data_IF_693209534430
#
_entry.id   IF_693209534430
#
_cell.length_a   1.000
_cell.length_b   1.000
_cell.length_c   1.000
_cell.angle_alpha   90.00
_cell.angle_beta   90.00
_cell.angle_gamma   90.00
#
_symmetry.space_group_name_H-M   'P 1'
#
loop_
_entity.id
_entity.type
_entity.pdbx_description
1 polymer ?
#
# COMPACT_ATOMS: atom_id res chain seq x y z
N UNK A 1 38.81 -13.28 -25.79
CA UNK A 1 38.57 -13.73 -25.47
C UNK A 1 37.28 -12.79 -24.08
N UNK A 2 37.24 -11.65 -24.30
CA UNK A 2 36.38 -10.76 -24.15
C UNK A 2 34.87 -11.23 -24.43
N UNK A 3 35.01 -11.22 -25.81
CA UNK A 3 33.66 -11.20 -26.53
C UNK A 3 33.15 -13.31 -25.82
N UNK A 4 33.69 -14.36 -25.68
CA UNK A 4 33.48 -15.07 -24.96
C UNK A 4 33.05 -15.65 -23.92
N UNK A 5 33.81 -15.00 -22.74
CA UNK A 5 33.19 -14.35 -21.62
C UNK A 5 31.52 -13.78 -21.30
N UNK A 6 32.03 -13.02 -22.53
CA UNK A 6 30.51 -11.78 -22.63
C UNK A 6 28.82 -13.02 -22.64
N UNK A 7 29.41 -13.67 -24.02
CA UNK A 7 28.99 -15.20 -23.94
C UNK A 7 28.42 -15.86 -23.17
N UNK A 8 29.49 -16.32 -22.48
CA UNK A 8 29.02 -17.07 -21.45
C UNK A 8 28.05 -16.64 -20.41
N UNK A 9 28.45 -15.36 -19.85
CA UNK A 9 27.35 -14.87 -18.78
C UNK A 9 25.91 -14.68 -19.46
N UNK A 10 26.07 -14.79 -20.96
CA UNK A 10 24.56 -14.36 -21.47
C UNK A 10 24.15 -15.62 -21.33
N UNK A 11 24.24 -16.64 -21.76
CA UNK A 11 24.36 -17.89 -21.35
C UNK A 11 23.69 -19.03 -20.22
N UNK A 12 24.36 -17.93 -19.41
CA UNK A 12 24.07 -18.27 -17.90
C UNK A 12 22.96 -17.69 -17.53
N UNK A 13 22.72 -16.66 -17.73
CA UNK A 13 21.57 -15.79 -17.53
C UNK A 13 19.96 -16.97 -18.19
N UNK A 14 20.59 -16.72 -19.60
CA UNK A 14 19.24 -17.72 -20.25
C UNK A 14 18.82 -19.07 -19.48
N UNK A 15 20.19 -19.87 -19.33
CA UNK A 15 19.33 -20.89 -19.00
C UNK A 15 19.49 -21.03 -17.29
N UNK A 16 19.71 -20.56 -16.68
CA UNK A 16 18.99 -19.78 -15.12
C UNK A 16 17.71 -19.36 -15.36
N UNK A 17 16.95 -18.58 -16.09
CA UNK A 17 15.81 -18.14 -16.46
C UNK A 17 14.91 -19.44 -16.58
N UNK A 18 15.29 -20.16 -17.78
CA UNK A 18 14.41 -21.08 -18.13
C UNK A 18 14.57 -22.61 -17.30
N UNK A 19 15.86 -22.42 -16.25
CA UNK A 19 15.43 -23.90 -15.38
C UNK A 19 14.26 -23.68 -14.33
N UNK A 20 14.88 -22.28 -14.09
CA UNK A 20 13.41 -21.66 -12.97
C UNK A 20 11.80 -21.68 -13.30
N UNK A 21 11.98 -21.38 -14.43
CA UNK A 21 10.53 -20.75 -15.30
C UNK A 21 9.87 -22.42 -15.77
N UNK A 22 10.86 -23.33 -16.30
CA UNK A 22 10.73 -24.73 -16.21
C UNK A 22 9.92 -25.62 -14.93
N UNK A 23 9.89 -25.04 -13.93
CA UNK A 23 9.86 -25.43 -12.53
C UNK A 23 11.20 -26.37 -11.67
N UNK A 24 11.96 -26.41 -12.74
CA UNK A 24 13.42 -26.80 -12.07
C UNK A 24 13.45 -26.25 -10.88
N UNK A 25 14.22 -27.50 -9.64
CA UNK A 25 14.44 -27.24 -8.65
C UNK A 25 16.14 -26.50 -8.63
N UNK A 26 16.20 -25.20 -8.33
CA UNK A 26 17.48 -24.47 -8.66
C UNK A 26 17.28 -22.86 -8.10
N UNK A 27 18.44 -22.93 -7.71
CA UNK A 27 18.62 -21.29 -6.53
C UNK A 27 19.15 -20.19 -7.44
N UNK A 28 18.49 -19.56 -7.29
CA UNK A 28 19.90 -18.25 -8.33
C UNK A 28 20.05 -17.70 -7.48
N UNK A 29 20.94 -18.39 -6.06
CA UNK A 29 22.40 -17.92 -6.05
C UNK A 29 23.55 -17.89 -6.12
N UNK A 30 23.95 -19.46 -6.89
CA UNK A 30 25.09 -20.03 -7.67
C UNK A 30 25.07 -19.65 -8.71
N UNK A 31 24.50 -18.93 -9.68
CA UNK A 31 24.25 -18.62 -10.95
C UNK A 31 24.80 -16.81 -10.79
N UNK A 32 24.20 -16.16 -9.58
CA UNK A 32 24.43 -14.87 -9.54
C UNK A 32 26.27 -14.68 -8.92
N UNK A 33 26.96 -15.60 -8.49
CA UNK A 33 28.09 -15.73 -8.52
C UNK A 33 28.77 -15.85 -9.00
N UNK A 34 28.36 -16.62 -10.61
CA UNK A 34 29.38 -17.24 -11.29
C UNK A 34 28.80 -15.72 -12.05
N UNK A 35 28.23 -15.73 -12.21
CA UNK A 35 27.72 -14.05 -13.29
C UNK A 35 28.70 -12.87 -12.86
N UNK A 36 28.01 -12.55 -11.19
CA UNK A 36 29.19 -11.93 -10.73
C UNK A 36 31.12 -12.06 -11.01
N UNK A 37 31.53 -13.10 -10.68
CA UNK A 37 32.87 -13.58 -10.64
C UNK A 37 33.17 -13.30 -11.80
N UNK A 38 32.92 -13.72 -13.44
CA UNK A 38 32.71 -13.00 -14.64
C UNK A 38 32.83 -11.28 -14.85
N UNK A 39 31.67 -10.67 -14.44
CA UNK A 39 31.92 -9.46 -15.13
C UNK A 39 32.82 -8.85 -13.91
N UNK A 40 33.53 -9.61 -12.84
CA UNK A 40 35.16 -8.49 -12.19
C UNK A 40 36.22 -9.11 -12.71
N UNK A 41 35.86 -10.17 -13.30
CA UNK A 41 36.97 -10.57 -14.49
C UNK A 41 37.45 -9.76 -15.68
N UNK A 42 35.89 -9.81 -16.29
CA UNK A 42 35.85 -8.67 -16.94
C UNK A 42 36.30 -7.51 -17.15
N UNK A 43 35.59 -6.44 -15.95
CA UNK A 43 36.18 -5.11 -15.63
C UNK A 43 37.88 -5.16 -15.36
N UNK A 44 38.25 -6.40 -14.81
CA UNK A 44 40.02 -5.98 -14.62
C UNK A 44 40.69 -6.36 -15.79
N UNK A 45 40.23 -7.39 -17.11
CA UNK A 45 40.79 -7.75 -18.10
C UNK A 45 40.58 -6.13 -19.02
N UNK A 46 39.15 -5.24 -19.19
CA UNK A 46 39.13 -4.45 -19.64
C UNK A 46 40.44 -3.10 -18.91
N UNK A 47 40.62 -3.34 -17.95
CA UNK A 47 41.72 -2.03 -17.51
C UNK A 47 42.61 -2.49 -17.81
N UNK A 48 43.50 -3.60 -18.27
CA UNK A 48 44.37 -3.98 -18.41
C UNK A 48 44.54 -3.69 -19.75
N UNK A 49 43.41 -3.83 -21.20
CA UNK A 49 43.63 -3.53 -22.35
C UNK A 49 43.61 -2.47 -22.79
N UNK A 50 42.46 -1.36 -22.17
CA UNK A 50 42.13 -0.40 -22.49
C UNK A 50 42.87 0.80 -21.84
N UNK A 51 43.54 0.75 -20.53
CA UNK A 51 44.01 1.80 -19.72
C UNK A 51 45.62 1.83 -19.25
N UNK A 52 45.40 0.31 -19.34
CA UNK A 52 47.35 -0.53 -19.64
C UNK A 52 47.42 -0.63 -17.88
N UNK A 53 46.67 -0.56 -16.90
CA UNK A 53 46.60 -0.75 -15.46
C UNK A 53 46.34 -2.17 -15.47
N UNK A 54 47.38 -2.90 -14.65
CA UNK A 54 47.34 -4.32 -14.13
C UNK A 54 46.94 -4.20 -13.11
N UNK A 55 45.16 -4.66 -12.65
CA UNK A 55 44.57 -5.02 -11.65
C UNK A 55 44.64 -6.44 -11.03
N UNK A 56 44.33 -6.61 -9.71
CA UNK A 56 44.35 -7.85 -9.59
C UNK A 56 43.24 -8.76 -9.59
N UNK A 57 43.22 -9.62 -10.42
CA UNK A 57 41.92 -10.24 -10.84
C UNK A 57 41.00 -10.59 -10.13
N UNK A 58 41.77 -11.64 -9.02
CA UNK A 58 40.79 -12.62 -7.91
C UNK A 58 40.26 -11.29 -6.95
N UNK A 59 40.63 -10.39 -6.98
CA UNK A 59 40.13 -8.60 -6.22
C UNK A 59 39.03 -8.67 -6.60
N UNK A 60 38.87 -8.48 -8.03
CA UNK A 60 38.18 -8.01 -9.04
C UNK A 60 36.80 -9.06 -9.32
N UNK A 61 37.46 -10.43 -9.11
CA UNK A 61 36.02 -11.22 -9.57
C UNK A 61 35.56 -11.17 -8.01
N UNK A 62 35.91 -11.24 -6.93
CA UNK A 62 35.38 -11.35 -5.38
C UNK A 62 34.31 -9.80 -4.98
N UNK A 63 34.74 -8.89 -5.88
CA UNK A 63 34.18 -7.60 -5.94
C UNK A 63 32.82 -7.74 -6.50
N UNK A 64 33.16 -8.75 -7.78
CA UNK A 64 32.08 -8.66 -9.01
C UNK A 64 30.90 -9.28 -8.40
N UNK A 65 31.90 -10.49 -7.43
CA UNK A 65 31.01 -11.54 -7.05
C UNK A 65 29.88 -10.97 -6.09
N UNK A 66 30.04 -10.15 -5.27
CA UNK A 66 29.66 -9.43 -4.03
C UNK A 66 28.18 -8.23 -4.67
N UNK A 67 28.79 -7.44 -6.00
CA UNK A 67 27.91 -6.57 -6.83
C UNK A 67 26.86 -6.98 -7.22
N UNK A 68 26.95 -8.63 -7.80
CA UNK A 68 25.83 -9.00 -8.32
C UNK A 68 25.08 -9.50 -7.85
N UNK A 69 25.77 -10.25 -6.75
CA UNK A 69 24.85 -10.72 -5.84
C UNK A 69 23.75 -9.83 -4.67
N UNK A 70 24.73 -9.03 -4.80
CA UNK A 70 23.78 -7.16 -4.13
C UNK A 70 22.75 -7.05 -5.26
N UNK A 71 22.90 -6.81 -5.86
CA UNK A 71 21.70 -6.51 -7.07
C UNK A 71 21.01 -7.28 -7.29
N UNK A 72 20.70 -8.94 -7.13
CA UNK A 72 19.44 -9.66 -7.58
C UNK A 72 19.12 -9.62 -5.46
N UNK A 73 19.78 -9.96 -4.85
CA UNK A 73 19.34 -10.35 -3.66
C UNK A 73 18.70 -9.42 -2.84
N UNK A 74 19.26 -7.84 -3.12
CA UNK A 74 19.15 -7.17 -2.50
C UNK A 74 19.67 -7.09 -1.27
N UNK A 75 20.59 -7.81 -0.56
CA UNK A 75 21.11 -8.55 0.51
C UNK A 75 22.44 -7.86 0.69
N UNK A 76 22.84 -6.58 0.72
CA UNK A 76 24.34 -6.09 1.18
C UNK A 76 25.27 -6.62 1.78
N UNK A 77 24.73 -6.51 3.32
CA UNK A 77 25.48 -7.32 4.08
C UNK A 77 25.99 -9.06 3.88
N UNK A 78 24.80 -9.55 3.76
CA UNK A 78 25.12 -11.22 3.26
C UNK A 78 25.88 -11.76 2.47
N UNK A 79 26.28 -10.52 1.41
CA UNK A 79 26.90 -10.64 0.08
C UNK A 79 28.61 -10.21 0.31
N UNK A 80 28.42 -8.96 0.83
CA UNK A 80 30.08 -8.99 1.54
C UNK A 80 30.70 -10.17 2.36
N UNK A 81 29.89 -10.10 3.62
CA UNK A 81 30.26 -11.17 4.85
C UNK A 81 30.48 -12.68 3.94
N UNK A 82 29.85 -13.17 3.41
CA UNK A 82 29.69 -13.96 2.89
C UNK A 82 31.21 -13.81 1.59
N UNK A 83 31.01 -13.37 0.67
CA UNK A 83 32.22 -12.95 0.14
C UNK A 83 33.18 -13.00 0.44
N UNK A 84 33.97 -12.10 2.02
CA UNK A 84 34.89 -12.38 2.59
C UNK A 84 34.86 -13.57 3.51
N UNK A 85 34.32 -13.78 3.92
CA UNK A 85 34.42 -15.26 4.31
C UNK A 85 35.17 -16.34 3.61
N UNK A 86 34.34 -16.61 2.55
CA UNK A 86 34.80 -17.82 1.47
C UNK A 86 36.17 -17.43 0.88
N UNK A 87 36.71 -16.43 1.37
CA UNK A 87 38.11 -15.79 0.50
C UNK A 87 39.18 -16.21 1.65
N UNK A 88 40.24 -15.00 1.03
CA UNK A 88 41.57 -15.24 1.85
C UNK A 88 41.26 -14.06 3.47
N UNK A 89 39.88 -14.47 4.04
CA UNK A 89 40.20 -13.51 5.08
C UNK A 89 39.45 -11.86 4.96
N UNK A 90 39.26 -11.17 5.47
CA UNK A 90 38.56 -9.80 5.56
C UNK A 90 39.36 -8.50 4.91
N UNK A 91 40.36 -9.11 4.58
CA UNK A 91 41.45 -8.06 3.81
C UNK A 91 40.84 -7.45 2.55
N UNK A 92 39.57 -7.68 1.87
CA UNK A 92 39.06 -7.28 1.40
C UNK A 92 37.78 -6.70 1.85
N UNK A 93 37.45 -6.29 2.91
CA UNK A 93 36.02 -5.82 3.29
C UNK A 93 35.76 -4.89 2.84
N UNK A 94 36.48 -3.87 2.99
CA UNK A 94 35.87 -2.62 2.45
C UNK A 94 36.09 -2.44 1.05
N UNK A 95 36.98 -2.98 0.37
CA UNK A 95 36.22 -2.87 -1.05
C UNK A 95 35.30 -3.43 -1.88
N UNK A 96 34.48 -4.72 -0.86
CA UNK A 96 33.42 -5.53 -0.74
C UNK A 96 32.05 -4.64 -0.65
N UNK A 97 32.42 -3.41 0.91
CA UNK A 97 31.35 -3.12 1.23
C UNK A 97 31.29 -2.09 -0.36
N UNK A 98 32.20 -1.25 -0.18
CA UNK A 98 31.68 0.15 -1.67
C UNK A 98 31.25 -0.73 -2.61
N UNK A 99 31.55 -2.04 -2.95
CA UNK A 99 30.99 -2.28 -4.21
C UNK A 99 29.52 -2.83 -4.21
N UNK A 100 29.10 -3.47 -2.76
CA UNK A 100 28.01 -3.78 -2.29
C UNK A 100 26.89 -2.48 -2.02
N UNK A 101 27.68 -1.33 -1.40
CA UNK A 101 26.94 -0.15 -1.15
C UNK A 101 26.34 0.46 -2.56
N UNK A 102 26.90 0.48 -3.79
CA UNK A 102 27.11 0.89 -4.78
C UNK A 102 25.93 0.30 -5.71
N UNK A 103 26.72 -1.33 -5.68
CA UNK A 103 25.22 -1.58 -6.78
C UNK A 103 23.72 -1.51 -5.95
N UNK A 104 23.39 -1.59 -4.63
CA UNK A 104 22.66 -1.60 -4.15
C UNK A 104 21.84 0.00 -4.28
N UNK A 105 22.80 0.70 -4.16
CA UNK A 105 22.14 1.95 -4.83
C UNK A 105 21.66 2.53 -6.10
N UNK A 106 22.63 1.51 -7.13
CA UNK A 106 22.15 1.73 -8.18
C UNK A 106 20.74 0.38 -8.92
N UNK A 107 20.55 -0.12 -8.18
CA UNK A 107 19.78 -1.25 -8.76
C UNK A 107 18.31 -0.67 -8.11
N UNK A 108 18.23 -0.30 -6.25
CA UNK A 108 16.98 0.60 -5.67
C UNK A 108 16.34 1.12 -7.03
N UNK A 109 16.73 2.18 -7.57
CA UNK A 109 15.66 3.29 -8.45
C UNK A 109 14.97 2.59 -9.52
N UNK A 110 15.45 1.05 -9.88
CA UNK A 110 15.06 0.42 -10.76
C UNK A 110 13.85 -0.54 -10.43
N UNK A 111 14.95 -1.39 -9.54
CA UNK A 111 13.47 -2.45 -8.41
C UNK A 111 13.97 -2.45 -7.29
N UNK A 112 12.58 -2.26 -6.82
CA UNK A 112 11.98 -2.37 -5.38
C UNK A 112 12.71 -3.13 -4.40
N UNK A 113 12.30 -4.74 -5.01
CA UNK A 113 12.00 -6.34 -4.70
C UNK A 113 12.95 -6.99 -5.07
N UNK A 114 13.41 -7.52 -3.93
CA UNK A 114 14.75 -8.89 -4.69
C UNK A 114 13.77 -9.67 -5.33
N UNK A 115 14.72 -11.11 -6.09
CA UNK A 115 14.24 -11.63 -7.05
C UNK A 115 13.44 -12.52 -6.13
N UNK A 116 13.15 -12.90 -4.47
CA UNK A 116 12.51 -13.56 -4.07
C UNK A 116 11.41 -13.21 -3.10
N UNK A 117 11.21 -11.26 -2.65
CA UNK A 117 9.88 -10.64 -2.42
C UNK A 117 9.11 -10.57 -4.02
N UNK A 118 9.83 -10.29 -4.80
CA UNK A 118 8.75 -9.77 -6.16
C UNK A 118 7.36 -10.72 -6.27
N UNK A 119 7.14 -11.60 -6.29
CA UNK A 119 6.18 -12.86 -6.42
C UNK A 119 5.36 -12.42 -5.16
N UNK A 120 5.95 -12.19 -4.11
CA UNK A 120 5.01 -11.90 -2.83
C UNK A 120 4.72 -10.28 -3.41
N UNK A 121 5.34 -9.33 -3.58
CA UNK A 121 4.80 -8.53 -3.68
C UNK A 121 3.67 -7.83 -4.86
N UNK A 122 3.80 -9.00 -6.09
CA UNK A 122 2.86 -8.89 -7.05
C UNK A 122 1.81 -9.57 -6.49
N UNK A 123 1.47 -10.29 -5.43
CA UNK A 123 0.36 -11.06 -4.53
C UNK A 123 -0.12 -10.32 -3.75
N UNK A 124 0.27 -8.72 -3.66
CA UNK A 124 -0.50 -8.29 -2.65
C UNK A 124 -0.21 -8.72 -1.05
N UNK A 125 0.95 -9.74 -1.08
CA UNK A 125 0.93 -10.34 0.21
C UNK A 125 2.24 -9.63 1.26
N UNK A 126 2.93 -9.01 0.33
CA UNK A 126 4.31 -8.03 1.32
C UNK A 126 3.58 -7.11 2.54
N UNK A 127 3.84 -7.36 3.41
CA UNK A 127 3.55 -6.69 4.34
C UNK A 127 5.06 -5.68 4.44
N UNK A 128 4.83 -4.29 3.27
CA UNK A 128 6.15 -3.84 2.84
C UNK A 128 6.07 -2.89 4.42
N UNK A 129 7.23 -2.22 4.92
CA UNK A 129 7.41 -0.90 5.59
C UNK A 129 6.70 -0.26 6.01
N UNK A 130 5.72 0.11 5.57
CA UNK A 130 4.30 0.91 5.29
C UNK A 130 3.09 -0.06 5.87
N UNK A 131 2.88 -0.86 6.88
CA UNK A 131 1.99 -1.21 7.50
C UNK A 131 0.56 -0.88 7.40
N UNK A 132 0.98 0.89 7.82
CA UNK A 132 -0.37 1.53 7.31
C UNK A 132 -0.94 1.36 5.71
N UNK A 133 -0.22 1.22 4.74
CA UNK A 133 -0.76 1.20 3.52
C UNK A 133 -1.43 -0.30 3.32
N UNK A 134 -0.46 -0.80 3.74
CA UNK A 134 -1.25 -2.44 3.89
C UNK A 134 -2.36 -2.73 4.21
N UNK A 135 -2.54 -2.26 5.79
CA UNK A 135 -3.48 -2.13 6.75
C UNK A 135 -4.99 -1.21 5.84
N UNK A 136 -4.72 -0.25 5.25
CA UNK A 136 -5.55 0.43 4.29
C UNK A 136 -6.36 -0.45 3.09
N UNK A 137 -5.42 -1.24 2.67
CA UNK A 137 -5.85 -1.98 1.07
C UNK A 137 -6.40 -3.17 1.87
N UNK A 138 -6.30 -3.73 2.54
CA UNK A 138 -7.18 -4.99 3.34
C UNK A 138 -7.88 -4.82 4.71
N UNK A 139 -8.39 -3.53 5.04
CA UNK A 139 -9.54 -3.36 6.06
C UNK A 139 -11.00 -3.51 5.35
N UNK A 140 -11.55 -4.77 5.76
CA UNK A 140 -12.86 -4.78 5.77
C UNK A 140 -13.95 -3.54 6.58
N UNK A 141 -13.79 -2.32 5.73
CA UNK A 141 -14.16 -0.85 6.49
C UNK A 141 -15.28 -1.30 6.42
N UNK A 142 -16.12 -1.73 5.12
CA UNK A 142 -17.84 -2.08 5.27
C UNK A 142 -18.44 -2.47 6.22
N UNK A 143 -17.87 -3.25 7.18
CA UNK A 143 -18.42 -3.63 8.64
C UNK A 143 -18.31 -2.23 9.76
N UNK A 144 -17.46 -1.44 8.60
CA UNK A 144 -18.00 -0.37 9.93
C UNK A 144 -19.40 0.51 9.79
N UNK A 145 -19.91 0.07 8.48
CA UNK A 145 -20.80 0.35 8.16
C UNK A 145 -21.95 0.75 9.03
N UNK A 146 -22.63 1.42 9.43
CA UNK A 146 -24.44 1.64 10.60
C UNK A 146 -25.29 1.56 9.75
N UNK A 147 -25.53 0.77 9.52
CA UNK A 147 -27.52 0.58 8.79
C UNK A 147 -28.60 0.76 9.51
N UNK A 148 -28.63 0.92 10.73
CA UNK A 148 -29.65 1.18 11.78
C UNK A 148 -29.82 2.89 11.80
N UNK A 149 -30.01 3.49 11.06
CA UNK A 149 -30.13 5.31 11.55
C UNK A 149 -31.38 5.14 10.69
N UNK A 150 -32.27 5.90 11.39
CA UNK A 150 -33.33 6.84 11.72
C UNK A 150 -33.49 7.34 10.04
N UNK A 151 -34.22 7.21 8.76
CA UNK A 151 -34.39 7.96 8.32
C UNK A 151 -35.86 8.53 8.35
N UNK A 152 -35.85 9.86 7.49
CA UNK A 152 -36.85 11.07 7.38
C UNK A 152 -37.37 10.89 5.79
N UNK A 153 -38.80 10.75 5.57
CA UNK A 153 -39.01 11.00 4.38
C UNK A 153 -39.14 12.62 3.94
N UNK A 154 -38.42 12.62 2.18
CA UNK A 154 -38.14 14.13 2.09
C UNK A 154 -39.64 14.76 2.05
N UNK A 155 -40.76 14.37 1.57
CA UNK A 155 -41.58 15.16 1.49
C UNK A 155 -42.42 15.17 2.77
N UNK A 156 -42.08 15.05 4.41
CA UNK A 156 -42.87 15.04 5.30
C UNK A 156 -42.33 16.29 5.69
N UNK A 157 -43.32 16.61 6.85
CA UNK A 157 -43.39 18.30 7.92
C UNK A 157 -42.45 17.78 9.17
N UNK A 158 -42.14 19.03 9.63
CA UNK A 158 -41.41 19.29 10.75
C UNK A 158 -42.14 18.11 12.02
N UNK A 159 -42.88 17.95 11.85
CA UNK A 159 -43.64 17.08 12.48
C UNK A 159 -42.84 15.82 12.84
N UNK A 160 -43.18 14.90 11.51
CA UNK A 160 -42.66 13.74 11.24
C UNK A 160 -40.81 13.78 12.17
N UNK A 161 -40.33 14.73 11.50
CA UNK A 161 -38.52 15.09 12.20
C UNK A 161 -38.66 15.12 13.82
N UNK A 162 -39.94 15.68 14.38
CA UNK A 162 -39.48 16.05 15.97
C UNK A 162 -40.10 14.02 16.14
N UNK A 163 -41.17 13.50 15.75
CA UNK A 163 -41.16 12.30 16.11
C UNK A 163 -40.00 11.49 16.02
N UNK A 164 -39.43 11.21 14.72
CA UNK A 164 -38.15 10.61 14.67
C UNK A 164 -37.21 11.02 15.61
N UNK A 165 -36.97 12.39 16.05
CA UNK A 165 -36.22 13.04 17.15
C UNK A 165 -36.51 12.31 18.81
N UNK A 166 -37.80 12.38 19.19
CA UNK A 166 -38.38 11.80 20.14
C UNK A 166 -37.18 10.23 20.22
N UNK A 167 -37.78 9.50 19.15
CA UNK A 167 -37.28 7.93 19.56
C UNK A 167 -35.84 7.66 19.21
N UNK A 168 -35.04 8.71 18.85
CA UNK A 168 -33.66 8.75 18.11
C UNK A 168 -32.53 9.32 19.25
N UNK A 169 -31.07 8.88 19.66
CA UNK A 169 -30.30 9.55 20.56
C UNK A 169 -29.15 10.58 19.50
N UNK A 170 -29.30 10.50 18.36
CA UNK A 170 -28.42 11.13 17.67
C UNK A 170 -29.27 12.27 16.75
N UNK A 171 -28.16 13.46 16.91
CA UNK A 171 -28.08 14.46 16.39
C UNK A 171 -27.77 14.66 14.65
N UNK A 172 -27.80 13.50 14.28
CA UNK A 172 -27.76 13.23 12.25
C UNK A 172 -28.90 12.72 11.85
N UNK A 173 -29.71 13.06 10.94
CA UNK A 173 -30.86 12.13 10.25
C UNK A 173 -30.40 12.24 8.85
N UNK A 174 -30.98 11.07 7.93
CA UNK A 174 -30.79 10.60 6.63
C UNK A 174 -32.54 11.47 5.64
N UNK A 175 -32.08 12.03 5.40
CA UNK A 175 -33.46 12.83 4.17
C UNK A 175 -33.28 11.53 2.96
N UNK A 176 -35.02 11.20 2.98
CA UNK A 176 -34.71 9.25 1.38
C UNK A 176 -35.77 10.26 0.98
N UNK A 177 -35.54 10.08 -0.40
CA UNK A 177 -37.07 9.97 -0.96
C UNK A 177 -37.89 8.47 -1.14
N UNK A 178 -39.09 8.25 -1.48
CA UNK A 178 -39.87 6.91 -2.00
C UNK A 178 -39.26 6.00 -2.60
N UNK A 179 -38.16 5.92 -3.18
CA UNK A 179 -37.03 5.19 -3.87
C UNK A 179 -36.17 4.90 -2.95
N UNK A 180 -36.12 4.96 -1.50
CA UNK A 180 -34.76 4.96 -1.08
C UNK A 180 -33.35 5.72 -1.45
N UNK A 181 -33.50 6.76 -1.99
CA UNK A 181 -32.17 7.48 -2.62
C UNK A 181 -32.05 8.72 -1.79
N UNK A 182 -30.89 8.75 -1.44
CA UNK A 182 -30.49 9.97 -0.33
C UNK A 182 -30.80 11.03 -1.23
N UNK A 183 -31.36 12.21 -0.43
CA UNK A 183 -31.91 13.45 -0.26
C UNK A 183 -31.26 14.42 -0.25
N UNK A 184 -30.97 13.96 1.46
CA UNK A 184 -30.20 15.49 2.28
C UNK A 184 -29.97 15.10 3.85
N UNK A 185 -29.45 15.47 4.68
CA UNK A 185 -29.41 15.41 5.74
C UNK A 185 -29.85 16.40 6.33
N UNK A 186 -30.43 16.03 8.15
CA UNK A 186 -30.69 16.71 8.83
C UNK A 186 -29.87 17.21 9.64
N UNK A 187 -29.64 18.22 10.49
CA UNK A 187 -28.61 18.33 11.87
C UNK A 187 -29.89 19.25 12.84
N UNK A 188 -29.64 17.91 13.71
CA UNK A 188 -30.83 18.86 14.94
C UNK A 188 -30.08 19.73 15.80
N UNK A 189 -28.82 20.34 15.96
CA UNK A 189 -28.39 21.43 16.90
C UNK A 189 -28.76 22.62 15.54
N UNK A 190 -28.72 22.41 14.19
CA UNK A 190 -29.44 23.51 13.67
C UNK A 190 -30.30 23.96 13.43
N UNK A 191 -31.26 22.97 14.15
CA UNK A 191 -32.82 23.28 13.76
C UNK A 191 -33.75 23.25 15.08
N UNK A 192 -32.70 23.48 16.08
CA UNK A 192 -33.25 23.70 17.64
C UNK A 192 -34.56 24.94 18.25
N UNK A 193 -34.11 25.28 17.63
CA UNK A 193 -35.58 26.97 17.23
C UNK A 193 -36.56 26.77 16.63
N UNK A 194 -36.82 25.81 15.99
CA UNK A 194 -37.56 25.11 14.65
C UNK A 194 -38.37 24.39 15.73
N UNK A 195 -37.51 23.52 16.13
CA UNK A 195 -38.45 21.78 17.07
C UNK A 195 -38.71 22.56 17.82
N UNK A 196 -38.69 23.66 18.63
CA UNK A 196 -39.62 23.68 20.16
C UNK A 196 -40.45 24.67 19.74
N UNK A 197 -41.11 24.85 18.58
CA UNK A 197 -42.07 25.83 17.72
C UNK A 197 -43.27 24.92 17.36
N UNK A 198 -44.25 24.66 18.43
CA UNK A 198 -45.06 23.68 18.12
C UNK A 198 -46.29 24.06 16.75
N UNK A 199 -46.61 25.60 16.77
CA UNK A 199 -46.64 26.64 15.46
C UNK A 199 -46.35 25.88 13.83
N UNK A 200 -44.82 25.52 13.82
CA UNK A 200 -44.37 25.08 12.73
C UNK A 200 -44.51 23.70 12.45
N UNK A 201 -44.95 23.00 13.15
CA UNK A 201 -44.88 21.59 12.96
C UNK A 201 -45.89 21.22 11.23
N UNK A 202 -46.61 21.86 10.99
CA UNK A 202 -47.49 21.30 9.89
C UNK A 202 -47.28 22.55 9.33
N UNK A 203 -46.64 23.31 8.65
CA UNK A 203 -45.81 24.75 7.95
C UNK A 203 -44.57 24.25 7.54
N UNK A 204 -43.80 23.76 8.13
CA UNK A 204 -42.28 23.53 7.79
C UNK A 204 -41.94 22.19 7.38
N UNK A 205 -41.57 21.77 6.32
CA UNK A 205 -41.32 21.04 5.26
C UNK A 205 -39.84 20.67 5.36
N UNK A 206 -39.58 19.04 5.63
CA UNK A 206 -38.01 18.74 5.82
C UNK A 206 -37.45 18.94 4.32
N UNK A 207 -37.68 19.60 3.82
CA UNK A 207 -36.76 19.94 2.31
C UNK A 207 -36.46 21.25 2.71
N UNK A 208 -37.30 22.12 3.38
CA UNK A 208 -36.66 23.35 3.89
C UNK A 208 -35.64 23.63 4.73
N UNK A 209 -35.79 22.17 5.47
CA UNK A 209 -34.71 22.24 6.51
C UNK A 209 -33.13 21.66 6.29
N UNK A 210 -33.35 20.35 5.13
CA UNK A 210 -32.10 19.79 5.29
C UNK A 210 -30.49 20.22 4.14
N UNK A 211 -29.68 19.78 4.38
CA UNK A 211 -28.85 20.10 4.07
C UNK A 211 -28.09 18.97 2.76
N UNK A 212 -27.22 19.30 1.98
CA UNK A 212 -26.62 18.22 0.91
C UNK A 212 -25.78 17.95 1.90
N UNK A 213 -24.23 17.65 1.94
CA UNK A 213 -22.80 16.77 2.51
C UNK A 213 -22.10 17.46 1.44
N UNK A 214 -21.31 17.71 1.72
CA UNK A 214 -19.83 18.42 0.94
C UNK A 214 -19.56 16.58 0.25
N UNK A 215 -19.63 15.97 0.82
CA UNK A 215 -18.87 14.66 0.50
C UNK A 215 -19.21 13.71 0.80
N UNK A 216 -19.54 12.68 0.23
CA UNK A 216 -20.21 10.65 0.08
C UNK A 216 -19.05 10.56 0.29
N UNK A 217 -19.38 8.98 0.95
CA UNK A 217 -18.49 7.66 0.91
C UNK A 217 -19.44 6.85 -0.03
N UNK A 218 -18.59 6.42 -1.16
CA UNK A 218 -19.47 5.35 -1.77
C UNK A 218 -18.88 3.68 -1.89
N UNK A 219 -19.54 3.21 -2.06
CA UNK A 219 -19.91 1.51 -1.38
C UNK A 219 -18.59 1.08 -1.95
N UNK A 220 -18.67 1.71 -3.31
CA UNK A 220 -16.77 1.51 -3.92
C UNK A 220 -15.75 1.71 -3.28
N UNK A 221 -15.88 2.74 -2.77
CA UNK A 221 -14.54 3.42 -2.10
C UNK A 221 -13.59 2.46 -1.60
N UNK A 222 -12.47 2.43 -1.62
CA UNK A 222 -11.14 2.12 -0.58
C UNK A 222 -11.53 2.73 0.54
N UNK A 223 -10.53 1.62 1.48
CA UNK A 223 -10.38 2.19 3.15
C UNK A 223 -9.45 3.43 3.09
N UNK A 224 -8.38 3.50 2.00
CA UNK A 224 -7.63 4.71 2.74
C UNK A 224 -8.23 6.03 1.32
N UNK A 225 -9.83 5.93 0.44
CA UNK A 225 -10.19 6.84 -0.02
C UNK A 225 -11.26 7.41 1.10
N UNK A 226 -11.73 6.46 2.10
CA UNK A 226 -12.61 6.71 3.19
C UNK A 226 -11.81 7.30 4.29
N UNK A 227 -10.52 7.38 4.45
CA UNK A 227 -9.60 7.79 5.29
C UNK A 227 -9.64 8.97 4.67
N UNK A 228 -8.94 9.39 3.50
CA UNK A 228 -8.72 10.84 3.14
C UNK A 228 -10.20 11.74 3.17
N UNK A 229 -11.34 11.23 2.67
CA UNK A 229 -12.54 11.66 3.07
C UNK A 229 -12.88 12.35 4.05
N UNK A 230 -12.41 11.69 5.23
CA UNK A 230 -12.67 11.70 6.60
C UNK A 230 -11.56 12.91 7.19
N UNK A 231 -9.83 12.75 6.61
CA UNK A 231 -9.29 14.09 7.29
C UNK A 231 -9.73 15.03 5.99
N UNK A 232 -9.86 15.26 4.63
CA UNK A 232 -10.65 16.56 3.85
C UNK A 232 -11.78 17.37 4.62
N UNK A 233 -12.64 17.16 5.21
CA UNK A 233 -13.95 17.42 5.32
C UNK A 233 -14.15 17.56 7.07
N UNK A 234 -13.14 16.96 7.39
CA UNK A 234 -12.78 17.22 9.04
C UNK A 234 -14.16 16.44 9.69
N UNK A 235 -15.39 15.92 8.89
CA UNK A 235 -16.10 15.30 9.49
C UNK A 235 -16.66 14.27 10.27
N UNK A 236 -17.31 13.84 11.40
CA UNK A 236 -17.50 12.79 12.01
C UNK A 236 -18.01 11.64 11.50
N UNK A 237 -18.66 12.05 11.07
CA UNK A 237 -20.09 10.63 10.31
C UNK A 237 -20.20 11.20 8.87
N UNK A 238 -20.03 10.19 8.01
CA UNK A 238 -20.31 10.43 6.76
C UNK A 238 -21.65 9.49 6.63
N UNK A 239 -22.39 10.18 5.37
CA UNK A 239 -23.27 9.05 4.81
C UNK A 239 -22.87 7.70 3.59
N UNK A 240 -23.01 7.00 3.56
CA UNK A 240 -22.50 5.97 2.73
C UNK A 240 -23.73 5.61 1.53
N UNK A 241 -23.72 6.01 0.21
CA UNK A 241 -24.54 5.14 -1.08
C UNK A 241 -23.60 5.29 -1.85
N UNK A 242 -24.63 4.23 -2.57
CA UNK A 242 -24.39 4.11 -4.39
C UNK A 242 -23.65 5.25 -5.13
N UNK A 243 -23.27 4.37 -6.14
CA UNK A 243 -23.08 5.88 -7.25
C UNK A 243 -24.84 6.24 -7.96
N UNK A 244 -25.55 5.50 -8.04
CA UNK A 244 -27.29 5.70 -8.11
C UNK A 244 -27.72 6.40 -7.21
N UNK A 245 -26.93 7.33 -6.02
CA UNK A 245 -27.62 7.99 -4.57
C UNK A 245 -28.31 6.82 -3.50
N UNK A 246 -28.58 6.08 -4.09
CA UNK A 246 -29.21 4.64 -3.10
C UNK A 246 -28.77 4.99 -1.90
N UNK A 247 -28.88 5.06 -0.51
CA UNK A 247 -28.44 5.22 0.86
C UNK A 247 -28.35 4.07 1.03
N UNK A 248 -27.42 3.77 1.88
CA UNK A 248 -26.79 2.25 2.48
C UNK A 248 -26.49 2.53 3.98
N UNK A 249 -26.41 3.34 4.28
CA UNK A 249 -25.98 3.76 5.83
C UNK A 249 -24.92 4.53 6.30
N UNK A 250 -24.12 5.08 7.50
CA UNK A 250 -23.44 5.67 7.90
C UNK A 250 -22.20 5.14 8.72
N UNK A 251 -21.04 5.50 8.09
CA UNK A 251 -19.65 5.51 8.47
C UNK A 251 -19.56 6.59 9.75
N UNK A 252 -19.14 5.75 10.61
CA UNK A 252 -18.05 7.22 11.83
C UNK A 252 -16.63 6.97 11.68
N UNK A 253 -16.34 8.59 12.07
CA UNK A 253 -14.58 8.26 11.85
C UNK A 253 -13.99 7.71 13.09
N UNK A 254 -14.65 7.58 14.17
CA UNK A 254 -14.35 6.86 15.22
C UNK A 254 -14.51 5.37 15.33
N UNK A 255 -15.65 5.02 14.62
CA UNK A 255 -15.31 3.30 14.28
C UNK A 255 -14.56 3.08 13.36
N UNK A 256 -14.32 3.87 12.54
CA UNK A 256 -13.21 3.33 11.74
C UNK A 256 -11.89 3.40 12.05
N UNK A 257 -11.69 4.16 12.52
CA UNK A 257 -10.27 4.95 13.11
C UNK A 257 -10.11 2.99 14.07
N UNK A 258 -11.14 3.09 14.93
CA UNK A 258 -11.16 2.06 15.78
C UNK A 258 -10.78 0.67 14.84
N UNK A 259 -11.45 -0.09 14.56
CA UNK A 259 -11.37 -0.83 13.51
C UNK A 259 -10.12 -0.91 12.74
N UNK A 260 -9.30 0.23 12.46
CA UNK A 260 -8.17 0.54 11.11
C UNK A 260 -7.15 0.18 12.51
N UNK A 261 -7.46 0.53 13.34
CA UNK A 261 -6.19 0.44 14.78
C UNK A 261 -6.36 -1.02 15.42
N UNK A 262 -7.74 -1.84 15.04
CA UNK A 262 -7.65 -3.27 15.56
C UNK A 262 -6.97 -4.34 14.48
N UNK A 263 -7.18 -4.06 13.19
CA UNK A 263 -6.90 -4.66 12.54
C UNK A 263 -5.06 -4.75 11.97
N UNK A 264 -4.43 -3.30 12.30
CA UNK A 264 -3.11 -3.05 12.44
C UNK A 264 -2.62 -3.86 13.26
N UNK A 265 -2.85 -3.84 14.93
CA UNK A 265 -2.75 -4.94 15.96
C UNK A 265 -2.73 -5.74 15.60
N UNK A 266 -3.64 -7.08 15.43
CA UNK A 266 -3.70 -8.27 15.00
C UNK A 266 -2.70 -8.59 13.80
N UNK A 267 -2.67 -8.02 13.04
CA UNK A 267 -1.37 -8.31 11.75
C UNK A 267 -0.22 -7.56 12.10
N UNK A 268 0.00 -7.05 13.36
CA UNK A 268 1.64 -6.81 13.94
C UNK A 268 1.95 -7.69 14.67
N UNK A 269 1.21 -8.66 15.40
CA UNK A 269 2.33 -9.91 15.86
C UNK A 269 2.67 -10.99 15.37
N UNK A 270 2.65 -10.84 13.75
CA UNK A 270 3.46 -12.29 13.14
C UNK A 270 4.38 -11.36 12.40
#
# INVERSE_FOLDING_TARGET
MALAVIGIILMKVFATTFTTTAGGVGGVFAPTLFIGAFVGFLVAHASHAFLGIDLPYVNFILAGMAGVMTGVMQAPLTAMFLIAESSTGYTLLIPLMVTAACSYLCVNPFEKYSVYTQPLAEKDNLRTHNKDKYALRKLPWHQTIDTNILTVPVHSTLRTYTDVIAHCKRNLFVVIDENNLFSGLLVMDDHREVIFKQELYDKVHVEDLMIEPEEFIYADDTAAMVLEKFKRTGNFNMPVITRDRKYIGFVSKAKFLSEYQTFIADNSED
#
